data_IF_691641835833
#
_entry.id   IF_691641835833
#
_cell.length_a   1.000
_cell.length_b   1.000
_cell.length_c   1.000
_cell.angle_alpha   90.00
_cell.angle_beta   90.00
_cell.angle_gamma   90.00
#
_symmetry.space_group_name_H-M   'P 1'
#
loop_
_entity.id
_entity.type
_entity.pdbx_description
1 polymer ?
#
# COMPACT_ATOMS: atom_id res chain seq x y z
N UNK A 1 -14.86 52.84 -13.66
CA UNK A 1 -15.34 53.68 -15.29
C UNK A 1 -16.28 52.83 -15.48
N UNK A 2 -18.11 53.26 -15.28
CA UNK A 2 -18.50 52.65 -15.78
C UNK A 2 -18.90 52.23 -17.17
N UNK A 3 -18.73 50.99 -17.88
CA UNK A 3 -19.87 51.00 -19.51
C UNK A 3 -20.56 49.42 -19.44
N UNK A 4 -21.56 49.43 -19.15
CA UNK A 4 -22.60 49.16 -19.92
C UNK A 4 -22.53 48.50 -21.47
N UNK A 5 -23.16 47.69 -21.38
CA UNK A 5 -24.27 47.02 -22.31
C UNK A 5 -24.99 46.10 -21.98
N UNK A 6 -26.35 45.94 -21.52
CA UNK A 6 -26.96 44.46 -21.69
C UNK A 6 -28.14 45.15 -22.66
N UNK A 7 -28.85 43.92 -23.46
CA UNK A 7 -29.96 44.07 -24.52
C UNK A 7 -29.12 43.65 -25.53
N UNK A 8 -29.94 42.63 -26.86
CA UNK A 8 -30.93 42.57 -26.45
C UNK A 8 -31.47 41.27 -27.47
N UNK A 9 -32.44 40.27 -27.85
CA UNK A 9 -33.02 39.28 -28.05
C UNK A 9 -33.19 39.61 -30.15
N UNK A 10 -33.34 39.07 -30.46
CA UNK A 10 -33.80 39.00 -32.08
C UNK A 10 -34.10 37.86 -32.75
N UNK A 11 -35.22 37.26 -32.11
CA UNK A 11 -36.44 36.21 -33.21
C UNK A 11 -36.69 36.58 -34.49
N UNK A 12 -35.59 35.93 -36.01
CA UNK A 12 -36.02 36.43 -37.14
C UNK A 12 -35.50 34.70 -37.15
N UNK A 13 -37.04 33.90 -37.87
CA UNK A 13 -37.09 33.16 -38.53
C UNK A 13 -36.47 33.17 -40.00
N UNK A 14 -35.32 32.81 -40.43
CA UNK A 14 -34.90 32.02 -41.63
C UNK A 14 -34.39 31.33 -41.66
N UNK A 15 -35.14 30.02 -42.42
CA UNK A 15 -34.52 28.91 -42.38
C UNK A 15 -33.12 28.50 -43.37
N UNK A 16 -31.64 28.67 -42.90
CA UNK A 16 -30.62 28.00 -43.20
C UNK A 16 -30.25 27.22 -42.69
N UNK A 17 -30.38 25.67 -42.26
CA UNK A 17 -29.55 25.10 -41.61
C UNK A 17 -28.28 25.12 -41.63
N UNK A 18 -27.25 26.39 -41.14
CA UNK A 18 -25.97 26.47 -41.17
C UNK A 18 -25.77 25.28 -40.32
N UNK A 19 -24.79 24.65 -41.07
CA UNK A 19 -24.07 23.37 -40.99
C UNK A 19 -22.97 23.72 -39.30
N UNK A 20 -23.37 24.72 -38.67
CA UNK A 20 -22.15 25.07 -37.68
C UNK A 20 -22.39 24.29 -36.07
N UNK A 21 -23.82 23.71 -36.20
CA UNK A 21 -24.42 22.82 -35.55
C UNK A 21 -23.50 21.47 -35.18
N UNK A 22 -22.86 21.62 -36.30
CA UNK A 22 -21.70 20.24 -36.35
C UNK A 22 -20.41 20.17 -35.67
N UNK A 23 -19.77 21.19 -35.75
CA UNK A 23 -18.72 21.48 -35.30
C UNK A 23 -18.69 21.38 -33.53
N UNK A 24 -17.66 19.84 -33.03
CA UNK A 24 -18.27 19.93 -32.16
C UNK A 24 -16.95 21.38 -30.81
N UNK A 25 -17.86 21.85 -30.00
CA UNK A 25 -17.97 23.00 -30.05
C UNK A 25 -16.60 23.00 -28.45
N UNK A 26 -15.73 22.71 -28.92
CA UNK A 26 -14.49 22.47 -27.85
C UNK A 26 -14.47 23.64 -26.76
N UNK A 27 -15.18 23.51 -26.01
CA UNK A 27 -15.91 24.05 -24.64
C UNK A 27 -14.22 24.25 -24.06
N UNK A 28 -13.74 25.59 -23.91
CA UNK A 28 -12.32 25.79 -23.12
C UNK A 28 -12.30 25.71 -22.07
N UNK A 29 -12.39 24.66 -21.04
CA UNK A 29 -12.56 24.09 -19.81
C UNK A 29 -11.11 25.08 -19.37
N UNK A 30 -11.20 26.18 -19.03
CA UNK A 30 -10.32 26.77 -18.22
C UNK A 30 -10.14 26.69 -16.80
N UNK A 31 -9.23 25.42 -16.22
CA UNK A 31 -8.93 25.06 -15.05
C UNK A 31 -8.50 25.52 -14.01
N UNK A 32 -9.55 26.72 -13.82
CA UNK A 32 -8.76 27.54 -12.50
C UNK A 32 -8.30 26.73 -11.09
N UNK A 33 -6.98 26.54 -11.39
CA UNK A 33 -6.84 25.83 -10.20
C UNK A 33 -6.42 27.32 -8.89
N UNK A 34 -7.35 27.02 -7.88
CA UNK A 34 -7.19 27.76 -7.10
C UNK A 34 -5.70 27.80 -6.26
N UNK A 35 -4.98 29.12 -5.95
CA UNK A 35 -3.92 28.72 -5.25
C UNK A 35 -4.06 27.90 -3.60
N UNK A 36 -3.73 26.75 -3.88
CA UNK A 36 -4.29 26.27 -2.63
C UNK A 36 -2.36 26.92 -1.39
N UNK A 37 -3.74 27.95 -0.33
CA UNK A 37 -3.14 28.12 0.64
C UNK A 37 -2.87 27.49 0.89
N UNK A 38 -1.88 27.10 1.56
CA UNK A 38 -1.47 25.62 2.64
C UNK A 38 -1.41 26.73 3.77
N UNK A 39 -2.93 26.27 4.57
CA UNK A 39 -3.13 26.71 5.89
C UNK A 39 -2.67 25.59 7.24
N UNK A 40 -0.81 25.64 7.00
CA UNK A 40 -0.38 25.28 7.69
C UNK A 40 -0.34 25.76 9.06
N UNK A 41 -0.89 24.71 10.25
CA UNK A 41 -1.18 25.45 11.57
C UNK A 41 -0.09 25.69 12.18
N UNK A 42 0.53 26.96 12.59
CA UNK A 42 1.68 27.18 12.83
C UNK A 42 2.26 26.23 14.19
N UNK A 43 3.36 25.51 13.77
CA UNK A 43 3.52 24.87 15.01
C UNK A 43 4.05 25.09 16.27
N UNK A 44 3.42 24.88 17.38
CA UNK A 44 3.57 25.26 18.84
C UNK A 44 5.02 24.58 19.28
N UNK A 45 5.50 25.80 20.10
CA UNK A 45 6.68 25.95 20.74
C UNK A 45 6.81 24.47 21.60
N UNK A 46 5.96 23.83 21.74
CA UNK A 46 6.02 22.10 22.00
C UNK A 46 5.67 21.25 21.27
N UNK A 47 5.25 21.65 20.61
CA UNK A 47 5.31 20.48 19.02
C UNK A 47 6.95 20.24 18.34
N UNK A 48 7.75 21.89 18.77
CA UNK A 48 8.90 21.70 17.93
C UNK A 48 9.91 21.13 19.27
N UNK A 49 9.62 20.92 20.17
CA UNK A 49 10.56 20.16 21.06
C UNK A 49 10.17 18.99 21.28
N UNK A 50 9.03 18.31 20.95
CA UNK A 50 8.72 17.14 20.56
C UNK A 50 9.56 16.63 19.81
N UNK A 51 9.67 17.06 18.45
CA UNK A 51 10.09 17.03 16.53
C UNK A 51 11.56 17.19 17.19
N UNK A 52 12.16 17.84 18.44
CA UNK A 52 14.04 17.87 18.35
C UNK A 52 13.90 16.53 19.15
N UNK A 53 13.52 16.06 20.15
CA UNK A 53 13.53 15.15 20.93
C UNK A 53 13.76 13.96 20.28
N UNK A 54 12.37 13.96 19.66
CA UNK A 54 12.09 12.87 18.44
C UNK A 54 13.23 12.44 17.42
N UNK A 55 14.02 13.33 17.21
CA UNK A 55 15.30 13.33 16.28
C UNK A 55 16.31 13.29 16.77
N UNK A 56 16.61 13.90 18.40
CA UNK A 56 18.00 13.30 19.11
C UNK A 56 17.84 11.67 19.03
N UNK A 57 16.76 11.16 19.77
CA UNK A 57 16.24 9.79 20.15
C UNK A 57 16.63 8.75 18.52
N UNK A 58 16.30 9.17 17.40
CA UNK A 58 16.28 8.80 15.97
C UNK A 58 17.81 8.59 16.33
N UNK A 59 18.47 9.68 16.25
CA UNK A 59 20.52 9.62 16.03
C UNK A 59 21.24 8.80 16.98
N UNK A 60 20.28 8.86 18.36
CA UNK A 60 20.87 7.94 19.18
C UNK A 60 20.57 6.65 19.07
N UNK A 61 19.47 6.52 18.79
CA UNK A 61 18.91 4.95 17.82
C UNK A 61 19.81 4.61 16.92
N UNK A 62 20.56 5.60 15.88
CA UNK A 62 21.45 5.20 14.87
C UNK A 62 22.97 5.34 15.59
N UNK A 63 23.34 5.75 16.65
CA UNK A 63 24.38 5.50 16.64
C UNK A 63 25.07 4.49 17.73
N UNK A 64 23.54 4.07 18.75
CA UNK A 64 23.59 2.93 19.57
C UNK A 64 24.52 1.66 19.16
N UNK A 65 24.64 1.53 17.78
CA UNK A 65 25.56 0.61 17.47
C UNK A 65 26.73 0.85 16.27
N UNK A 66 27.94 -0.01 17.00
CA UNK A 66 28.41 0.55 15.79
C UNK A 66 28.92 -0.30 14.43
N UNK A 67 29.82 -0.03 13.77
CA UNK A 67 29.63 -0.43 12.44
C UNK A 67 29.93 -2.48 12.13
N UNK A 68 30.83 -2.69 13.42
CA UNK A 68 30.65 -3.70 13.61
C UNK A 68 29.63 -4.89 14.26
N UNK A 69 29.48 -4.41 15.51
CA UNK A 69 28.07 -4.51 16.14
C UNK A 69 26.50 -4.82 14.88
N UNK A 70 26.68 -3.42 13.61
CA UNK A 70 25.79 -3.92 12.98
C UNK A 70 25.84 -5.03 12.03
N UNK A 71 26.95 -5.53 12.05
CA UNK A 71 27.18 -6.22 10.85
C UNK A 71 27.10 -7.88 11.71
N UNK A 72 27.16 -7.78 12.75
CA UNK A 72 27.40 -8.83 13.31
C UNK A 72 26.01 -8.96 14.20
N UNK A 73 25.25 -8.35 14.38
CA UNK A 73 23.62 -7.83 14.25
C UNK A 73 22.66 -8.76 13.33
N UNK A 74 23.38 -7.95 11.95
CA UNK A 74 22.81 -8.72 10.34
C UNK A 74 22.80 -10.12 10.09
N UNK A 75 24.39 -10.52 10.63
CA UNK A 75 25.03 -11.76 10.41
C UNK A 75 24.31 -12.93 11.77
N UNK A 76 24.14 -12.64 12.93
CA UNK A 76 23.16 -13.01 13.68
C UNK A 76 21.65 -12.94 13.22
N UNK A 77 21.14 -12.24 12.25
CA UNK A 77 19.52 -12.02 12.28
C UNK A 77 19.99 -13.31 10.95
N UNK A 78 20.79 -13.45 10.35
CA UNK A 78 20.54 -14.89 9.30
C UNK A 78 21.29 -16.21 9.75
N UNK A 79 21.44 -15.99 11.40
CA UNK A 79 21.21 -17.45 11.83
C UNK A 79 20.30 -17.98 12.61
N UNK A 80 19.37 -16.61 12.75
CA UNK A 80 17.93 -17.29 12.52
C UNK A 80 17.20 -18.44 11.76
N UNK A 81 16.70 -19.50 12.16
CA UNK A 81 16.40 -20.15 10.98
C UNK A 81 15.36 -19.73 10.62
N UNK A 82 15.12 -20.09 9.02
CA UNK A 82 13.80 -19.59 8.64
C UNK A 82 12.34 -19.48 9.23
N UNK A 83 11.95 -20.55 10.10
CA UNK A 83 10.98 -20.67 10.52
C UNK A 83 10.92 -19.31 11.87
N UNK A 84 12.09 -19.38 12.65
CA UNK A 84 12.44 -18.00 13.58
C UNK A 84 12.19 -16.73 12.83
N UNK A 85 12.70 -16.48 11.63
CA UNK A 85 12.80 -15.29 10.62
C UNK A 85 11.20 -15.38 10.12
N UNK A 86 10.54 -15.67 10.20
CA UNK A 86 9.15 -15.67 9.31
C UNK A 86 8.21 -16.91 10.78
N UNK A 87 7.79 -16.33 11.07
CA UNK A 87 7.00 -17.62 12.26
C UNK A 87 5.62 -17.19 11.08
N UNK A 88 5.61 -18.98 12.32
CA UNK A 88 3.76 -19.34 11.53
C UNK A 88 2.69 -18.21 11.68
N UNK A 89 2.06 -18.07 11.26
CA UNK A 89 0.94 -16.66 11.01
C UNK A 89 -0.10 -17.29 12.25
N UNK A 90 -0.48 -18.40 12.39
CA UNK A 90 -1.59 -19.22 13.27
C UNK A 90 -0.89 -19.06 14.93
N UNK A 91 -1.99 -18.54 15.69
CA UNK A 91 -2.01 -18.89 16.85
C UNK A 91 -3.58 -18.63 17.40
N UNK A 92 -4.03 -19.92 18.12
CA UNK A 92 -5.31 -20.35 18.62
C UNK A 92 -6.06 -19.36 19.77
N UNK A 93 -4.79 -18.59 20.33
CA UNK A 93 -5.43 -17.55 21.23
C UNK A 93 -6.14 -16.23 20.05
N UNK A 94 -5.40 -16.11 19.96
CA UNK A 94 -5.24 -14.60 18.54
C UNK A 94 -6.98 -14.66 17.97
N UNK A 95 -6.93 -15.73 17.90
CA UNK A 95 -7.97 -16.19 16.52
C UNK A 95 -9.47 -16.30 17.07
N UNK A 96 -9.63 -16.50 18.69
CA UNK A 96 -10.85 -16.85 19.02
C UNK A 96 -11.78 -15.38 18.91
N UNK A 97 -11.41 -14.66 19.17
CA UNK A 97 -12.20 -13.92 19.10
C UNK A 97 -12.40 -12.60 17.64
N UNK A 98 -11.68 -13.16 16.86
CA UNK A 98 -11.80 -12.76 15.25
C UNK A 98 -12.82 -13.16 14.55
N UNK A 99 -13.60 -12.10 13.36
CA UNK A 99 -14.45 -12.57 12.81
C UNK A 99 -13.88 -13.20 11.50
N UNK A 100 -14.31 -14.16 11.39
CA UNK A 100 -13.71 -14.81 9.83
C UNK A 100 -13.31 -14.21 8.40
N UNK A 101 -14.27 -13.26 7.98
CA UNK A 101 -14.64 -12.66 6.87
C UNK A 101 -14.05 -10.96 7.41
N UNK A 102 -13.91 -9.97 6.55
CA UNK A 102 -14.21 -8.46 6.76
C UNK A 102 -15.55 -8.21 6.57
N UNK A 103 -15.80 -7.36 7.09
CA UNK A 103 -17.44 -7.00 7.50
C UNK A 103 -17.15 -5.67 6.42
N UNK A 104 -15.71 -5.24 5.86
CA UNK A 104 -15.35 -4.20 4.77
C UNK A 104 -14.70 -4.84 3.74
N UNK A 105 -14.99 -4.19 2.36
CA UNK A 105 -13.96 -4.44 1.45
C UNK A 105 -12.62 -4.34 1.55
N UNK A 106 -12.15 -3.57 2.81
CA UNK A 106 -10.46 -3.58 3.12
C UNK A 106 -10.40 -5.12 4.18
N UNK A 107 -9.32 -5.91 3.71
CA UNK A 107 -8.66 -6.72 4.67
C UNK A 107 -7.91 -5.83 5.74
N UNK A 108 -7.49 -6.31 6.56
CA UNK A 108 -6.49 -6.06 7.55
C UNK A 108 -6.30 -7.33 7.97
N UNK A 109 -5.07 -7.72 8.19
CA UNK A 109 -4.58 -8.88 8.22
C UNK A 109 -4.67 -9.15 9.83
N UNK A 110 -4.77 -8.32 11.11
CA UNK A 110 -4.78 -8.29 11.99
C UNK A 110 -5.76 -8.44 12.66
N UNK A 111 -7.61 -8.11 12.18
CA UNK A 111 -8.29 -7.55 12.81
C UNK A 111 -9.36 -9.31 11.79
N UNK A 112 -8.89 -10.00 11.21
CA UNK A 112 -9.71 -11.04 10.45
C UNK A 112 -8.65 -12.07 10.59
N UNK A 113 -10.17 -13.42 10.90
CA UNK A 113 -9.22 -14.69 11.18
C UNK A 113 -8.23 -15.20 9.97
N UNK A 114 -6.87 -16.29 10.21
CA UNK A 114 -6.44 -16.83 9.37
C UNK A 114 -7.54 -17.27 7.93
N UNK A 115 -7.37 -17.00 7.11
CA UNK A 115 -7.92 -18.02 5.91
C UNK A 115 -6.89 -19.01 5.58
N UNK A 116 -7.49 -20.31 5.67
CA UNK A 116 -7.19 -21.31 4.69
C UNK A 116 -7.94 -21.99 3.48
N UNK A 117 -6.73 -22.35 2.87
CA UNK A 117 -7.17 -22.46 1.18
C UNK A 117 -6.87 -24.16 0.78
N UNK A 118 -8.69 -24.89 0.41
CA UNK A 118 -7.71 -25.48 0.29
C UNK A 118 -6.76 -25.52 -1.59
N UNK A 119 -5.93 -26.73 -1.59
CA UNK A 119 -4.87 -26.30 -2.91
C UNK A 119 -5.09 -25.89 -4.22
N UNK A 120 -6.52 -26.51 -4.24
CA UNK A 120 -7.00 -25.75 -5.76
C UNK A 120 -7.34 -24.30 -5.24
N UNK A 121 -7.72 -23.86 -4.73
CA UNK A 121 -8.34 -22.47 -4.78
C UNK A 121 -6.82 -21.67 -4.49
N UNK A 122 -6.35 -22.01 -3.85
CA UNK A 122 -5.12 -21.74 -3.19
C UNK A 122 -4.37 -21.08 -4.91
N UNK A 123 -3.89 -22.05 -5.58
CA UNK A 123 -3.46 -22.18 -6.87
C UNK A 123 -3.99 -21.19 -7.95
N UNK A 124 -5.62 -21.28 -7.81
CA UNK A 124 -6.23 -20.39 -8.65
C UNK A 124 -6.21 -18.73 -8.60
N UNK A 125 -6.53 -18.88 -6.62
CA UNK A 125 -5.93 -17.10 -6.75
C UNK A 125 -4.67 -16.52 -6.38
N UNK A 126 -3.65 -17.98 -6.52
CA UNK A 126 -1.86 -17.09 -6.81
C UNK A 126 -1.94 -16.63 -8.16
N UNK A 127 -2.99 -17.21 -8.87
CA UNK A 127 -2.87 -16.76 -10.58
C UNK A 127 -3.10 -15.43 -10.72
N UNK A 128 -4.18 -15.37 -9.94
CA UNK A 128 -4.75 -13.97 -9.90
C UNK A 128 -4.30 -12.88 -9.24
N UNK A 129 -3.40 -13.06 -8.57
CA UNK A 129 -2.71 -12.16 -7.21
C UNK A 129 -1.42 -11.79 -8.09
N UNK A 130 -1.08 -12.12 -8.94
CA UNK A 130 0.40 -12.03 -9.25
C UNK A 130 0.96 -11.37 -10.18
N UNK A 131 1.87 -10.65 -10.01
CA UNK A 131 2.51 -9.33 -10.86
C UNK A 131 2.16 -9.23 -12.10
N UNK A 132 1.49 -8.62 -12.92
CA UNK A 132 1.70 -8.64 -14.41
C UNK A 132 2.57 -9.30 -15.14
N UNK A 133 3.70 -9.51 -14.98
CA UNK A 133 5.01 -10.77 -15.37
C UNK A 133 4.54 -11.77 -15.49
N UNK A 134 3.72 -12.26 -14.24
CA UNK A 134 3.69 -13.71 -14.34
C UNK A 134 1.91 -13.94 -14.18
N UNK A 135 1.32 -13.00 -14.58
CA UNK A 135 -0.17 -13.11 -15.21
C UNK A 135 -0.55 -14.21 -15.89
N UNK A 136 -1.12 -14.84 -15.97
CA UNK A 136 -1.72 -16.19 -16.99
C UNK A 136 -0.87 -16.72 -17.25
N UNK A 137 0.70 -17.19 -16.90
CA UNK A 137 1.13 -17.95 -17.12
C UNK A 137 1.37 -19.56 -16.37
N UNK A 138 0.60 -20.49 -16.58
CA UNK A 138 -0.13 -22.06 -16.26
C UNK A 138 1.49 -22.55 -15.41
N UNK A 139 2.46 -22.43 -15.73
CA UNK A 139 3.87 -22.97 -16.06
C UNK A 139 4.58 -21.94 -14.57
N UNK A 140 4.11 -20.97 -14.17
CA UNK A 140 4.74 -19.90 -13.66
C UNK A 140 5.37 -21.04 -12.14
N UNK A 141 7.12 -20.54 -12.03
CA UNK A 141 7.29 -21.41 -10.69
C UNK A 141 6.52 -20.75 -9.48
N UNK A 142 6.38 -21.80 -8.63
CA UNK A 142 5.56 -21.12 -6.76
C UNK A 142 6.59 -21.62 -5.85
N UNK A 143 6.39 -20.56 -4.97
CA UNK A 143 7.54 -21.18 -3.83
C UNK A 143 6.44 -21.66 -2.66
N UNK A 144 6.72 -22.69 -2.46
CA UNK A 144 6.24 -23.72 -1.47
C UNK A 144 6.50 -23.10 -0.28
N UNK A 145 6.19 -23.32 1.07
CA UNK A 145 6.78 -22.76 2.56
C UNK A 145 6.08 -24.17 3.48
N UNK A 146 6.92 -24.99 3.76
CA UNK A 146 6.51 -26.22 4.67
C UNK A 146 7.36 -25.86 6.10
N UNK A 147 7.04 -25.89 7.44
CA UNK A 147 7.29 -25.64 8.58
C UNK A 147 6.29 -27.20 9.26
N UNK A 148 7.60 -27.79 9.47
CA UNK A 148 7.97 -29.34 10.15
C UNK A 148 8.09 -28.52 11.75
N UNK A 149 7.21 -29.20 12.77
CA UNK A 149 7.57 -29.28 14.18
C UNK A 149 8.59 -30.45 14.36
N UNK A 150 9.66 -30.11 13.77
CA UNK A 150 11.14 -30.99 14.42
C UNK A 150 12.33 -30.77 14.44
N UNK A 151 13.14 -31.18 15.36
CA UNK A 151 14.39 -30.72 15.67
C UNK A 151 14.59 -31.94 14.53
N UNK A 152 15.64 -30.94 13.95
CA UNK A 152 16.75 -31.84 12.64
C UNK A 152 18.37 -31.49 13.03
N UNK A 153 18.36 -32.71 13.61
CA UNK A 153 19.72 -32.95 14.09
C UNK A 153 20.42 -33.12 12.67
N UNK A 154 21.44 -33.05 12.67
CA UNK A 154 22.22 -32.10 11.31
C UNK A 154 23.09 -33.54 11.43
N UNK A 155 23.03 -34.67 10.87
CA UNK A 155 23.76 -36.04 10.69
C UNK A 155 25.11 -35.27 10.59
N UNK A 156 26.49 -35.50 11.14
CA UNK A 156 27.59 -34.84 10.84
C UNK A 156 28.44 -36.29 10.10
N UNK A 157 28.25 -36.69 8.81
CA UNK A 157 29.08 -37.90 7.85
C UNK A 157 30.13 -37.49 8.42
N UNK A 158 31.15 -37.95 9.34
CA UNK A 158 32.47 -38.31 9.40
C UNK A 158 33.30 -38.79 8.56
N UNK A 159 33.41 -38.61 7.08
CA UNK A 159 34.22 -39.15 6.08
C UNK A 159 35.96 -38.93 6.76
#
# INVERSE_FOLDING_TARGET
MFSLLRSSAASSCSCIISNDLLRPVVGEFAQQRGRKRALKQTITRQQKLERRLKREEREAARKQYTFMERINIRRMKNLLSPSQQFPGRFNRDDEAALPDKPLTNIFIRSKVKTQFYPVAEALARHRELQQPAIYNHPNAPLRLRLELNMQTERQVILS
#
